data_IF_032560035805
#
_entry.id   IF_032560035805
#
_cell.length_a   1.000
_cell.length_b   1.000
_cell.length_c   1.000
_cell.angle_alpha   90.00
_cell.angle_beta   90.00
_cell.angle_gamma   90.00
#
_symmetry.space_group_name_H-M   'P 1'
#
loop_
_entity.id
_entity.type
_entity.pdbx_description
1 polymer ?
#
# COMPACT_ATOMS: atom_id res chain seq x y z
N UNK A 1 30.92 -24.27 -20.63
CA UNK A 1 31.38 -22.83 -20.18
C UNK A 1 30.16 -22.70 -20.36
N UNK A 2 28.87 -22.47 -18.95
CA UNK A 2 27.49 -22.02 -19.31
C UNK A 2 27.44 -20.60 -19.71
N UNK A 3 26.67 -20.20 -20.80
CA UNK A 3 26.13 -18.85 -20.97
C UNK A 3 25.43 -18.22 -20.04
N UNK A 4 25.74 -17.15 -18.49
CA UNK A 4 24.88 -16.94 -17.95
C UNK A 4 23.82 -15.97 -19.36
N UNK A 5 22.81 -16.13 -19.25
CA UNK A 5 21.59 -15.17 -19.62
C UNK A 5 21.89 -13.55 -19.35
N UNK A 6 22.50 -13.18 -20.40
CA UNK A 6 22.78 -11.28 -19.83
C UNK A 6 21.31 -10.65 -19.77
N UNK A 7 20.44 -11.19 -20.27
CA UNK A 7 18.88 -10.79 -19.57
C UNK A 7 18.07 -11.99 -19.34
N UNK A 8 17.38 -11.47 -18.50
CA UNK A 8 16.18 -12.33 -17.94
C UNK A 8 15.58 -13.27 -19.08
N UNK A 9 15.25 -14.35 -19.02
CA UNK A 9 14.71 -15.03 -20.40
C UNK A 9 12.87 -14.39 -20.60
N UNK A 10 12.61 -13.56 -21.04
CA UNK A 10 11.66 -13.67 -21.89
C UNK A 10 11.16 -11.58 -22.10
N UNK A 11 12.30 -11.11 -21.46
CA UNK A 11 12.74 -9.31 -21.43
C UNK A 11 13.46 -9.09 -22.46
N UNK A 12 12.96 -8.38 -23.71
CA UNK A 12 13.89 -8.44 -24.68
C UNK A 12 12.83 -6.63 -24.84
N UNK A 13 13.38 -5.47 -24.04
CA UNK A 13 13.33 -4.00 -24.13
C UNK A 13 13.26 -3.29 -25.43
N UNK A 14 13.58 -3.87 -26.32
CA UNK A 14 13.95 -3.03 -27.70
C UNK A 14 13.29 -3.75 -28.72
N UNK A 15 12.91 -5.33 -28.92
CA UNK A 15 11.75 -5.77 -28.95
C UNK A 15 10.68 -5.76 -28.85
N UNK A 16 10.12 -5.52 -27.11
CA UNK A 16 8.99 -5.18 -26.84
C UNK A 16 8.49 -3.75 -26.66
N UNK A 17 9.54 -2.96 -27.39
CA UNK A 17 9.02 -1.83 -27.62
C UNK A 17 8.99 -0.60 -26.06
N UNK A 18 9.71 -1.30 -24.74
CA UNK A 18 9.12 -0.66 -23.48
C UNK A 18 10.80 0.03 -23.27
N UNK A 19 10.17 1.35 -23.55
CA UNK A 19 11.55 2.78 -23.23
C UNK A 19 10.84 2.80 -22.09
N UNK A 20 11.98 1.98 -20.61
CA UNK A 20 12.04 2.70 -19.70
C UNK A 20 12.67 3.82 -19.31
N UNK A 21 12.25 4.53 -18.75
CA UNK A 21 12.68 6.03 -18.87
C UNK A 21 12.68 6.11 -17.06
N UNK A 22 13.19 6.78 -16.44
CA UNK A 22 13.62 7.33 -15.27
C UNK A 22 12.33 8.38 -14.91
N UNK A 23 12.25 9.22 -15.39
CA UNK A 23 10.99 10.01 -15.51
C UNK A 23 9.97 8.95 -15.62
N UNK A 24 9.66 8.45 -16.49
CA UNK A 24 8.08 7.20 -16.53
C UNK A 24 8.27 6.42 -15.18
N UNK A 25 9.08 6.22 -14.85
CA UNK A 25 8.90 5.01 -13.10
C UNK A 25 8.67 6.30 -12.06
N UNK A 26 9.35 7.39 -12.16
CA UNK A 26 9.49 8.59 -11.17
C UNK A 26 7.49 8.71 -11.27
N UNK A 27 6.93 8.90 -12.35
CA UNK A 27 5.80 9.81 -13.11
C UNK A 27 4.80 8.10 -12.19
N UNK A 28 4.76 7.15 -12.45
CA UNK A 28 4.53 5.79 -11.87
C UNK A 28 4.54 6.00 -10.45
N UNK A 29 5.79 6.10 -9.63
CA UNK A 29 5.23 5.90 -8.26
C UNK A 29 4.18 7.54 -8.11
N UNK A 30 4.70 8.29 -8.10
CA UNK A 30 3.87 9.67 -8.29
C UNK A 30 2.59 9.51 -8.24
N UNK A 31 1.73 8.75 -8.91
CA UNK A 31 0.81 8.22 -9.64
C UNK A 31 0.17 7.45 -8.09
N UNK A 32 1.24 6.28 -8.06
CA UNK A 32 0.52 5.64 -7.07
C UNK A 32 0.86 6.18 -5.94
N UNK A 33 1.07 7.25 -5.19
CA UNK A 33 1.42 7.84 -4.50
C UNK A 33 0.03 8.60 -3.67
N UNK A 34 -0.62 9.28 -5.11
CA UNK A 34 -1.77 9.86 -4.99
C UNK A 34 -3.23 9.01 -4.90
N UNK A 35 -2.94 7.94 -5.55
CA UNK A 35 -4.16 7.16 -5.30
C UNK A 35 -3.89 6.45 -3.34
N UNK A 36 -3.05 6.67 -2.83
CA UNK A 36 -2.61 6.14 -1.84
C UNK A 36 -2.72 7.12 -0.67
N UNK A 37 -3.25 8.41 -0.83
CA UNK A 37 -3.54 9.71 -0.12
C UNK A 37 -5.06 9.20 0.45
N UNK A 38 -6.16 8.90 -0.14
CA UNK A 38 -7.43 8.41 0.29
C UNK A 38 -7.43 7.30 1.83
N UNK A 39 -6.69 6.58 1.79
CA UNK A 39 -6.40 5.37 2.59
C UNK A 39 -5.61 5.87 3.66
N UNK A 40 -4.69 6.85 3.77
CA UNK A 40 -4.07 7.59 4.64
C UNK A 40 -4.79 8.88 5.37
N UNK A 41 -6.12 9.15 5.07
CA UNK A 41 -7.22 10.07 5.25
C UNK A 41 -6.78 11.23 4.91
N UNK A 42 -5.70 11.83 3.44
CA UNK A 42 -6.11 12.61 2.79
C UNK A 42 -6.15 13.11 1.49
N UNK A 43 -7.55 12.45 1.06
CA UNK A 43 -8.43 12.44 0.15
C UNK A 43 -9.80 13.10 0.16
N UNK A 44 -9.93 13.82 -0.13
CA UNK A 44 -11.17 14.77 -0.06
C UNK A 44 -12.94 14.42 1.01
N UNK A 45 -12.86 12.92 0.44
CA UNK A 45 -14.09 12.72 1.27
C UNK A 45 -13.54 11.69 2.60
N UNK A 46 -12.45 11.49 3.25
CA UNK A 46 -11.73 10.54 4.14
C UNK A 46 -12.32 9.62 4.10
N UNK A 47 -13.54 8.69 3.03
CA UNK A 47 -14.23 7.36 3.50
C UNK A 47 -13.22 6.43 3.48
N UNK A 48 -13.13 5.16 3.84
CA UNK A 48 -12.08 3.90 3.77
C UNK A 48 -10.44 4.27 3.97
N UNK A 49 -10.66 5.54 4.90
CA UNK A 49 -8.95 5.68 5.36
C UNK A 49 -9.39 5.06 6.75
N UNK A 50 -8.25 4.91 7.56
CA UNK A 50 -7.87 4.24 8.48
C UNK A 50 -8.42 5.11 9.92
N UNK A 51 -8.76 6.78 9.55
CA UNK A 51 -9.25 7.65 10.69
C UNK A 51 -11.20 7.38 10.62
N UNK A 52 -11.53 7.27 9.19
CA UNK A 52 -12.94 6.97 8.82
C UNK A 52 -13.42 5.11 9.44
N UNK A 53 -12.18 4.45 8.89
CA UNK A 53 -12.94 2.48 9.78
C UNK A 53 -12.70 2.69 11.47
N UNK A 54 -12.10 3.47 11.97
CA UNK A 54 -11.54 4.04 13.40
C UNK A 54 -13.29 4.28 13.29
N UNK A 55 -13.29 5.51 13.17
CA UNK A 55 -14.50 6.60 13.66
C UNK A 55 -15.97 6.10 13.00
N UNK A 56 -15.87 4.83 12.12
CA UNK A 56 -17.05 4.11 11.80
C UNK A 56 -18.14 3.98 13.02
N UNK A 57 -19.03 4.36 13.55
CA UNK A 57 -19.60 4.39 15.16
C UNK A 57 -20.31 2.96 15.00
N UNK A 58 -20.68 2.27 14.00
CA UNK A 58 -21.31 0.73 13.84
C UNK A 58 -20.76 0.04 14.98
N UNK A 59 -19.79 -0.31 15.08
CA UNK A 59 -18.83 -1.22 16.15
C UNK A 59 -18.41 -0.89 17.47
N UNK A 60 -18.36 0.94 17.67
CA UNK A 60 -18.23 0.98 19.21
C UNK A 60 -19.72 1.19 20.04
N UNK A 61 -20.41 1.74 18.91
CA UNK A 61 -22.48 1.83 19.15
C UNK A 61 -23.01 0.46 19.42
N UNK A 62 -22.33 -0.61 18.53
CA UNK A 62 -22.48 -2.18 18.98
C UNK A 62 -22.22 -2.47 19.83
N UNK A 63 -21.25 -2.54 20.14
CA UNK A 63 -20.33 -3.14 21.15
C UNK A 63 -20.98 -2.21 22.66
N UNK A 64 -21.27 -0.71 22.64
CA UNK A 64 -21.95 -0.47 23.96
C UNK A 64 -23.39 -0.80 23.92
N UNK A 65 -24.14 -0.87 22.87
CA UNK A 65 -25.40 -1.58 22.54
C UNK A 65 -25.54 -3.26 23.44
N UNK A 66 -24.43 -4.16 23.04
CA UNK A 66 -24.42 -5.08 23.85
C UNK A 66 -23.61 -5.18 24.78
N UNK A 67 -23.16 -4.29 25.87
CA UNK A 67 -22.75 -4.07 26.81
C UNK A 67 -24.25 -3.52 27.84
N UNK A 68 -24.86 -2.96 27.71
CA UNK A 68 -26.33 -2.27 28.45
C UNK A 68 -27.31 -3.62 28.44
N UNK A 69 -27.05 -4.68 27.42
CA UNK A 69 -27.84 -5.83 27.98
C UNK A 69 -27.41 -6.16 29.52
N UNK A 70 -28.08 -6.05 30.51
CA UNK A 70 -27.33 -6.89 31.64
C UNK A 70 -28.18 -8.04 31.88
N UNK A 71 -27.20 -8.91 32.63
CA UNK A 71 -27.36 -10.54 32.23
C UNK A 71 -26.70 -11.33 31.67
N UNK A 72 -26.34 -10.51 30.05
CA UNK A 72 -26.50 -11.44 29.17
C UNK A 72 -24.87 -11.36 28.50
N UNK A 73 -24.18 -13.05 29.31
CA UNK A 73 -22.57 -12.87 28.91
C UNK A 73 -22.29 -13.51 27.69
N UNK A 74 -23.26 -13.99 27.00
CA UNK A 74 -22.70 -14.13 25.34
C UNK A 74 -22.81 -12.42 24.50
N UNK A 75 -23.79 -11.62 25.11
CA UNK A 75 -23.60 -10.50 24.45
C UNK A 75 -21.88 -9.62 25.37
N UNK A 76 -22.01 -9.90 26.56
CA UNK A 76 -19.99 -9.34 26.77
C UNK A 76 -19.22 -9.96 25.76
N UNK A 77 -19.22 -11.28 25.57
CA UNK A 77 -18.29 -11.98 25.02
C UNK A 77 -18.19 -11.13 23.43
N UNK A 78 -19.41 -11.53 22.89
CA UNK A 78 -19.10 -11.05 21.56
C UNK A 78 -19.05 -9.86 20.96
N UNK A 79 -19.34 -8.71 22.59
CA UNK A 79 -19.07 -7.12 22.24
C UNK A 79 -17.10 -7.07 22.70
N UNK A 80 -16.65 -8.10 23.60
CA UNK A 80 -15.09 -8.27 23.30
C UNK A 80 -14.38 -8.55 22.29
N UNK A 81 -15.10 -9.85 21.37
CA UNK A 81 -14.49 -10.49 20.40
C UNK A 81 -14.40 -9.71 19.16
N UNK A 82 -15.82 -8.92 19.03
CA UNK A 82 -15.96 -7.90 18.01
C UNK A 82 -14.86 -6.45 18.01
N UNK A 83 -14.43 -6.09 19.28
CA UNK A 83 -13.79 -5.23 19.73
C UNK A 83 -12.32 -5.75 19.32
N UNK A 84 -11.92 -6.59 19.63
CA UNK A 84 -10.59 -7.41 19.35
C UNK A 84 -10.39 -7.51 17.27
N UNK A 85 -11.29 -8.19 17.15
CA UNK A 85 -11.61 -8.48 15.27
C UNK A 85 -11.22 -7.10 14.56
N UNK A 86 -12.14 -5.91 15.35
CA UNK A 86 -12.15 -4.35 15.17
C UNK A 86 -10.70 -4.38 14.60
N UNK A 87 -9.68 -4.03 16.03
CA UNK A 87 -8.34 -3.99 16.03
C UNK A 87 -7.72 -4.63 14.85
N UNK A 88 -7.78 -6.27 14.89
CA UNK A 88 -7.02 -6.69 14.23
C UNK A 88 -6.95 -6.04 13.08
N UNK A 89 -7.85 -5.94 12.52
CA UNK A 89 -8.58 -5.56 11.11
C UNK A 89 -8.08 -4.76 10.73
N UNK A 90 -7.87 -3.07 11.57
CA UNK A 90 -7.36 -1.96 11.77
C UNK A 90 -5.83 -2.39 11.14
N UNK A 91 -5.20 -3.35 12.33
CA UNK A 91 -3.69 -3.52 12.22
C UNK A 91 -3.39 -4.02 10.80
N UNK A 92 -4.05 -4.78 10.17
CA UNK A 92 -3.61 -5.28 9.01
C UNK A 92 -4.12 -4.33 8.16
N UNK A 93 -4.58 -3.51 7.69
CA UNK A 93 -5.19 -2.79 6.98
C UNK A 93 -3.79 -1.38 6.96
N UNK A 94 -3.66 -0.53 8.28
CA UNK A 94 -2.34 -0.48 8.45
C UNK A 94 -1.33 -0.54 7.43
N UNK A 95 -0.92 -2.42 8.28
CA UNK A 95 0.33 -3.08 7.36
C UNK A 95 0.20 -2.60 5.63
N UNK A 96 -1.22 -3.10 5.32
CA UNK A 96 -1.06 -2.96 3.96
C UNK A 96 -0.22 -1.92 3.53
N UNK A 97 -1.33 -0.44 4.03
CA UNK A 97 -1.17 0.77 3.08
C UNK A 97 0.60 0.91 3.47
N UNK A 98 1.47 0.40 4.56
CA UNK A 98 2.87 0.61 4.57
C UNK A 98 3.67 -0.20 3.67
N UNK A 99 3.09 -1.54 3.32
CA UNK A 99 3.71 -1.88 2.53
C UNK A 99 3.71 -1.25 0.79
N UNK A 100 2.56 -0.43 0.60
CA UNK A 100 2.46 -0.19 -0.41
C UNK A 100 3.32 0.75 -0.15
N UNK A 101 3.04 1.82 0.68
CA UNK A 101 4.28 2.97 0.48
C UNK A 101 5.99 2.61 0.33
N UNK A 102 6.13 1.10 1.15
CA UNK A 102 7.39 0.49 0.75
C UNK A 102 7.59 0.23 -0.55
N UNK A 103 6.70 -0.17 -1.39
CA UNK A 103 6.77 -0.55 -2.65
C UNK A 103 6.95 0.28 -3.72
N UNK A 104 6.30 1.62 -3.06
CA UNK A 104 6.27 3.14 -4.28
C UNK A 104 7.81 3.74 -3.94
N UNK A 105 8.46 3.36 -2.78
CA UNK A 105 9.91 3.91 -1.90
C UNK A 105 10.82 2.92 -3.30
N UNK A 106 10.41 1.59 -2.81
CA UNK A 106 11.54 1.11 -4.03
C UNK A 106 11.59 1.21 -5.03
N UNK A 107 10.13 1.83 -6.05
CA UNK A 107 10.29 1.84 -6.94
C UNK A 107 10.56 3.58 -7.47
N UNK A 108 10.46 4.52 -6.97
CA UNK A 108 11.13 5.58 -6.45
C UNK A 108 12.92 5.33 -6.50
N UNK A 109 13.32 4.82 -5.81
CA UNK A 109 14.81 4.35 -5.65
C UNK A 109 15.10 3.88 -6.89
N UNK A 110 15.15 2.74 -7.48
CA UNK A 110 15.47 2.09 -8.48
C UNK A 110 15.29 3.26 -10.04
N UNK A 111 14.24 4.05 -10.11
CA UNK A 111 14.22 5.05 -10.72
C UNK A 111 15.20 6.01 -10.72
N UNK A 112 15.55 5.96 -9.82
CA UNK A 112 17.26 6.87 -9.55
C UNK A 112 18.33 6.47 -9.99
N UNK A 113 18.71 4.83 -9.47
CA UNK A 113 19.81 4.34 -9.60
C UNK A 113 19.68 4.34 -11.16
N UNK A 114 18.65 3.33 -11.73
CA UNK A 114 18.20 3.55 -13.26
C UNK A 114 18.68 4.56 -14.12
N UNK A 115 18.37 6.16 -13.48
CA UNK A 115 18.76 7.56 -14.17
C UNK A 115 20.61 7.18 -13.56
N UNK A 116 20.62 7.03 -12.64
CA UNK A 116 22.16 7.31 -12.76
C UNK A 116 23.09 6.57 -13.48
N UNK A 117 22.59 5.19 -13.64
CA UNK A 117 23.38 4.14 -14.36
C UNK A 117 23.21 4.64 -15.55
N UNK A 118 21.90 5.16 -16.75
CA UNK A 118 21.95 5.39 -17.75
C UNK A 118 22.74 6.85 -18.04
N UNK A 119 22.91 7.83 -17.00
CA UNK A 119 23.55 9.22 -17.42
C UNK A 119 25.19 8.53 -17.54
N UNK A 120 25.53 7.76 -16.39
CA UNK A 120 27.21 6.95 -16.78
C UNK A 120 27.29 6.24 -17.17
N UNK A 121 26.31 5.97 -18.19
CA UNK A 121 26.69 4.70 -19.88
C UNK A 121 26.61 6.01 -21.20
N UNK A 122 25.47 6.75 -20.67
CA UNK A 122 25.66 7.54 -22.09
C UNK A 122 26.56 8.77 -22.06
N UNK A 123 27.47 9.05 -20.68
CA UNK A 123 28.35 9.83 -20.32
C UNK A 123 30.16 9.71 -20.80
N UNK A 124 30.02 8.83 -21.12
CA UNK A 124 30.90 8.02 -22.19
C UNK A 124 30.85 8.13 -23.42
N UNK A 125 31.17 9.53 -24.22
CA UNK A 125 31.62 9.45 -25.89
C UNK A 125 32.33 10.97 -25.85
#
# INVERSE_FOLDING_TARGET
MGNTPENWPGLDAERDGVTYSAQKIKSVASALREELKPFEGQGTDGRGSVEDLTSYGGVNQLRTQLQTISNWEGGRLFSESLGRSHQEFLDVYRRVIINFQTAIALIETGAGVYGTTNTANEGEV
#
